data_IF_594809005754
#
_entry.id   IF_594809005754
#
_cell.length_a   1.000
_cell.length_b   1.000
_cell.length_c   1.000
_cell.angle_alpha   90.00
_cell.angle_beta   90.00
_cell.angle_gamma   90.00
#
_symmetry.space_group_name_H-M   'P 1'
#
loop_
_entity.id
_entity.type
_entity.pdbx_description
1 polymer ?
#
# COMPACT_ATOMS: atom_id res chain seq x y z
N UNK A 1 -17.87 19.12 5.74
CA UNK A 1 -18.07 19.32 4.53
C UNK A 1 -18.92 18.49 3.91
N UNK A 2 -19.53 18.69 2.97
CA UNK A 2 -20.26 17.36 2.10
C UNK A 2 -19.03 16.53 1.38
N UNK A 3 -18.99 15.65 1.04
CA UNK A 3 -18.42 15.16 0.19
C UNK A 3 -19.06 15.42 -1.32
N UNK A 4 -18.03 15.67 -2.52
CA UNK A 4 -18.39 16.19 -3.35
C UNK A 4 -18.26 14.33 -4.27
N UNK A 5 -19.43 14.97 -5.67
CA UNK A 5 -19.13 13.50 -6.44
C UNK A 5 -17.93 13.65 -7.07
N UNK A 6 -17.21 12.71 -8.01
CA UNK A 6 -15.91 12.55 -8.18
C UNK A 6 -15.97 13.49 -9.80
N UNK A 7 -17.12 13.55 -10.29
CA UNK A 7 -17.76 14.51 -11.67
C UNK A 7 -17.32 15.93 -11.16
N UNK A 8 -17.67 16.24 -10.06
CA UNK A 8 -17.16 17.53 -9.76
C UNK A 8 -15.59 17.76 -9.61
N UNK A 9 -14.59 17.13 -9.60
CA UNK A 9 -13.25 16.82 -9.40
C UNK A 9 -12.37 17.18 -10.51
N UNK A 10 -12.08 18.26 -10.69
CA UNK A 10 -10.93 18.73 -11.78
C UNK A 10 -9.85 18.33 -11.67
N UNK A 11 -8.98 18.64 -10.34
CA UNK A 11 -7.95 18.64 -9.77
C UNK A 11 -7.05 17.43 -9.38
N UNK A 12 -6.59 17.26 -9.34
CA UNK A 12 -5.70 15.85 -8.08
C UNK A 12 -5.03 16.68 -6.95
N UNK A 13 -5.20 17.28 -6.31
CA UNK A 13 -5.03 17.97 -5.29
C UNK A 13 -6.25 18.22 -4.78
N UNK A 14 -7.98 18.91 -5.74
CA UNK A 14 -8.51 18.39 -5.09
C UNK A 14 -9.19 17.12 -4.49
N UNK A 15 -8.89 16.06 -5.30
CA UNK A 15 -8.62 14.73 -5.16
C UNK A 15 -8.71 13.97 -4.17
N UNK A 16 -7.21 14.61 -3.49
CA UNK A 16 -6.82 13.36 -2.10
C UNK A 16 -7.09 14.56 -1.06
N UNK A 17 -8.22 15.44 -0.67
CA UNK A 17 -8.58 16.09 0.45
C UNK A 17 -9.59 15.00 0.57
N UNK A 18 -10.31 14.14 0.16
CA UNK A 18 -11.37 13.41 0.70
C UNK A 18 -10.66 12.13 0.78
N UNK A 19 -11.26 11.58 1.38
CA UNK A 19 -11.15 9.72 1.53
C UNK A 19 -12.21 8.77 0.84
N UNK A 20 -11.85 8.28 0.19
CA UNK A 20 -12.23 7.70 -1.04
C UNK A 20 -12.24 5.86 -0.26
N UNK A 21 -13.38 5.40 -0.20
CA UNK A 21 -13.55 4.01 -0.39
C UNK A 21 -13.17 3.70 -1.39
N UNK A 22 -12.44 2.20 -1.69
CA UNK A 22 -11.67 1.31 -2.60
C UNK A 22 -12.86 0.91 -3.64
N UNK A 23 -14.17 0.30 -3.65
CA UNK A 23 -15.12 0.29 -4.37
C UNK A 23 -15.45 1.24 -5.05
N UNK A 24 -15.64 2.42 -4.20
CA UNK A 24 -16.02 3.71 -5.16
C UNK A 24 -14.52 4.14 -6.34
N UNK A 25 -13.38 3.96 -5.55
CA UNK A 25 -12.02 3.84 -6.77
C UNK A 25 -12.09 3.26 -7.69
N UNK A 26 -12.56 2.42 -7.33
CA UNK A 26 -13.05 0.76 -8.35
C UNK A 26 -13.98 1.17 -9.59
N UNK A 27 -15.08 1.95 -8.96
CA UNK A 27 -16.28 2.31 -10.12
C UNK A 27 -15.75 3.65 -11.03
N UNK A 28 -14.93 4.61 -10.04
CA UNK A 28 -14.23 5.93 -11.08
C UNK A 28 -13.17 4.96 -11.84
N UNK A 29 -12.46 4.20 -11.62
CA UNK A 29 -11.59 3.78 -12.86
C UNK A 29 -12.19 2.99 -13.40
N UNK A 30 -13.55 2.30 -13.54
CA UNK A 30 -14.32 1.62 -14.44
C UNK A 30 -14.99 2.35 -15.38
N UNK A 31 -15.64 3.98 -14.97
CA UNK A 31 -16.12 4.50 -15.75
C UNK A 31 -15.14 5.96 -16.30
N UNK A 32 -14.00 5.52 -16.10
CA UNK A 32 -12.81 6.34 -16.94
C UNK A 32 -12.01 5.32 -17.94
N UNK A 33 -12.41 4.01 -17.70
CA UNK A 33 -11.51 2.88 -18.95
C UNK A 33 -10.21 2.44 -17.97
N UNK A 34 -10.28 2.65 -16.41
CA UNK A 34 -9.00 2.92 -16.43
C UNK A 34 -8.82 1.41 -15.72
N UNK A 35 -7.43 0.91 -15.27
CA UNK A 35 -7.13 -0.25 -14.20
C UNK A 35 -8.26 -0.23 -13.09
N UNK A 36 -8.81 -1.29 -13.12
CA UNK A 36 -9.93 -1.23 -12.12
C UNK A 36 -9.37 -2.75 -10.72
N UNK A 37 -8.04 -3.79 -11.24
CA UNK A 37 -7.65 -4.42 -10.44
C UNK A 37 -6.51 -3.91 -9.61
N UNK A 38 -6.65 -4.23 -8.81
CA UNK A 38 -5.14 -3.74 -7.28
C UNK A 38 -5.28 -3.53 -5.81
N UNK A 39 -4.48 -2.64 -4.90
CA UNK A 39 -4.91 -2.39 -4.35
C UNK A 39 -5.57 -1.05 -3.90
N UNK A 40 -5.72 -0.28 -3.00
CA UNK A 40 -6.38 0.83 -3.02
C UNK A 40 -5.87 2.19 -3.17
N UNK A 41 -4.42 1.75 -3.02
CA UNK A 41 -3.61 2.57 -3.45
C UNK A 41 -3.02 2.46 -4.74
N UNK A 42 -3.17 1.56 -5.84
CA UNK A 42 -3.22 1.37 -7.05
C UNK A 42 -4.31 2.03 -7.76
N UNK A 43 -5.60 1.95 -7.38
CA UNK A 43 -6.54 2.67 -7.56
C UNK A 43 -6.61 4.31 -7.94
N UNK A 44 -6.11 4.96 -6.42
CA UNK A 44 -5.34 5.97 -6.74
C UNK A 44 -4.39 6.63 -7.09
N UNK A 45 -3.83 5.38 -7.36
CA UNK A 45 -2.66 5.80 -8.48
C UNK A 45 -2.89 5.78 -10.12
N UNK A 46 -3.52 5.76 -10.55
CA UNK A 46 -4.39 5.55 -11.77
C UNK A 46 -5.52 6.72 -11.97
N UNK A 47 -6.02 7.18 -10.85
CA UNK A 47 -6.86 8.23 -11.15
C UNK A 47 -6.15 9.63 -11.29
N UNK A 48 -5.28 9.69 -10.11
CA UNK A 48 -3.90 10.89 -9.88
C UNK A 48 -3.31 11.07 -11.45
N UNK A 49 -2.94 9.88 -12.07
CA UNK A 49 -2.40 9.78 -13.15
C UNK A 49 -3.58 10.68 -14.47
N UNK A 50 -4.29 10.50 -14.53
CA UNK A 50 -5.54 10.97 -15.29
C UNK A 50 -6.08 12.39 -15.16
N UNK A 51 -6.26 12.34 -13.44
CA UNK A 51 -6.21 14.13 -13.36
C UNK A 51 -4.87 14.77 -13.78
N UNK A 52 -3.89 14.36 -13.73
CA UNK A 52 -2.46 15.11 -14.19
C UNK A 52 -2.70 14.87 -15.96
N UNK A 53 -3.40 14.33 -16.62
CA UNK A 53 -3.49 14.85 -17.99
C UNK A 53 -2.85 13.30 -18.19
N UNK A 54 -2.47 12.48 -17.95
CA UNK A 54 -1.89 11.23 -18.48
C UNK A 54 -2.85 10.51 -19.44
N UNK A 55 -3.22 10.22 -20.65
CA UNK A 55 -3.92 9.38 -21.52
C UNK A 55 -4.05 8.02 -21.34
N UNK A 56 -5.15 8.00 -21.10
CA UNK A 56 -5.92 6.52 -20.53
C UNK A 56 -5.01 5.46 -20.77
N UNK A 57 -4.10 5.21 -22.37
CA UNK A 57 -4.01 4.26 -23.31
C UNK A 57 -2.05 4.24 -22.33
N UNK A 58 -1.90 5.33 -21.50
CA UNK A 58 -0.34 5.43 -21.10
C UNK A 58 -0.56 4.19 -19.70
N UNK A 59 -1.81 4.64 -19.23
CA UNK A 59 -1.85 4.50 -17.44
C UNK A 59 -2.35 2.23 -17.45
N UNK A 60 -1.17 2.28 -17.30
CA UNK A 60 -0.86 0.55 -17.31
C UNK A 60 -1.04 0.08 -15.34
N UNK A 61 -1.75 -0.67 -15.40
CA UNK A 61 -1.35 -1.98 -14.45
C UNK A 61 -0.12 -2.00 -13.52
N UNK A 62 -0.18 -1.46 -12.51
CA UNK A 62 0.98 -1.76 -11.64
C UNK A 62 1.12 -3.15 -11.74
N UNK A 63 2.16 -4.04 -12.06
CA UNK A 63 2.41 -5.29 -12.26
C UNK A 63 3.13 -5.78 -10.49
N UNK A 64 2.87 -6.06 -9.77
CA UNK A 64 3.17 -6.32 -8.32
C UNK A 64 4.72 -7.19 -8.63
N UNK A 65 5.45 -6.59 -8.67
CA UNK A 65 7.09 -7.71 -8.55
C UNK A 65 6.94 -7.83 -7.31
N UNK A 66 6.02 -8.75 -7.04
CA UNK A 66 6.86 -9.76 -5.86
C UNK A 66 7.94 -9.25 -5.64
N UNK A 67 8.59 -8.95 -4.92
CA UNK A 67 10.24 -8.53 -4.21
C UNK A 67 10.17 -10.02 -3.58
N UNK A 68 10.61 -11.11 -4.63
CA UNK A 68 11.15 -12.74 -3.96
C UNK A 68 11.99 -12.32 -3.44
N UNK A 69 12.64 -11.65 -2.33
CA UNK A 69 13.42 -11.12 -1.17
C UNK A 69 13.41 -10.98 0.03
N UNK A 70 12.02 -12.11 0.27
CA UNK A 70 11.69 -11.80 1.30
C UNK A 70 13.32 -12.57 2.26
N UNK A 71 13.78 -12.72 3.35
CA UNK A 71 14.96 -13.02 4.11
C UNK A 71 14.30 -13.71 4.88
N UNK A 72 15.05 -15.03 5.08
CA UNK A 72 14.46 -16.29 5.77
C UNK A 72 14.47 -16.30 7.06
N UNK A 73 13.95 -16.89 7.69
CA UNK A 73 14.11 -16.92 9.32
C UNK A 73 15.63 -17.17 9.98
N UNK A 74 16.32 -18.18 9.02
CA UNK A 74 17.37 -18.29 9.31
C UNK A 74 18.84 -17.86 8.52
N UNK A 75 18.54 -16.46 8.37
CA UNK A 75 19.41 -15.66 7.66
C UNK A 75 19.24 -14.13 8.18
N UNK A 76 18.12 -14.09 8.85
CA UNK A 76 17.64 -13.13 10.12
C UNK A 76 18.75 -13.56 11.64
N UNK A 77 18.93 -12.25 11.61
CA UNK A 77 19.81 -12.18 13.31
C UNK A 77 19.73 -10.67 13.78
N UNK A 78 20.34 -10.67 14.72
CA UNK A 78 20.18 -9.50 15.41
C UNK A 78 20.67 -7.47 15.02
N UNK A 79 22.03 -8.43 14.27
CA UNK A 79 22.45 -7.38 13.77
C UNK A 79 21.93 -7.24 11.70
N UNK A 80 21.02 -8.04 11.95
CA UNK A 80 20.72 -7.29 10.43
C UNK A 80 19.58 -6.04 10.40
N UNK A 81 20.40 -5.53 9.27
CA UNK A 81 19.87 -4.09 8.83
C UNK A 81 18.14 -4.24 9.06
N UNK A 82 17.65 -3.29 9.10
CA UNK A 82 16.41 -3.11 9.10
C UNK A 82 15.65 -2.38 7.42
N UNK A 83 16.73 -1.37 7.28
CA UNK A 83 16.26 -0.83 5.97
C UNK A 83 17.85 -2.04 4.85
N UNK A 84 17.23 -2.12 3.62
CA UNK A 84 17.88 -2.05 2.29
C UNK A 84 18.38 -3.63 2.66
N UNK A 85 17.96 -4.47 3.78
CA UNK A 85 18.14 -5.99 3.87
C UNK A 85 17.49 -7.04 3.46
N UNK A 86 16.19 -6.59 2.76
CA UNK A 86 14.85 -7.36 2.67
C UNK A 86 14.01 -7.86 3.89
N UNK A 87 14.68 -7.27 4.89
CA UNK A 87 13.86 -7.48 6.04
C UNK A 87 12.22 -7.63 5.89
N UNK A 88 11.22 -7.86 6.42
CA UNK A 88 9.60 -7.36 6.54
C UNK A 88 9.36 -8.35 7.58
N UNK A 89 8.27 -7.57 8.07
CA UNK A 89 7.57 -8.24 8.57
C UNK A 89 6.53 -9.32 8.74
N UNK A 90 6.77 -10.06 8.11
CA UNK A 90 6.76 -11.54 7.25
C UNK A 90 6.49 -12.53 8.40
N UNK A 91 5.51 -13.98 7.73
CA UNK A 91 6.09 -15.16 8.81
C UNK A 91 7.30 -15.09 9.19
N UNK A 92 8.59 -14.88 8.15
CA UNK A 92 9.97 -15.66 8.44
C UNK A 92 10.53 -14.66 9.76
N UNK A 93 10.22 -13.25 9.69
CA UNK A 93 10.61 -12.41 11.03
C UNK A 93 9.67 -13.00 11.84
N UNK A 94 8.66 -13.60 12.11
CA UNK A 94 7.50 -14.32 13.14
C UNK A 94 8.43 -15.30 13.42
N UNK A 95 8.72 -16.26 13.19
CA UNK A 95 9.64 -17.77 13.18
C UNK A 95 11.00 -16.79 14.10
N UNK A 96 11.62 -15.99 13.41
CA UNK A 96 13.14 -16.09 13.89
C UNK A 96 12.34 -15.12 14.83
N UNK A 97 11.49 -14.47 15.51
CA UNK A 97 11.41 -14.00 16.98
C UNK A 97 10.71 -14.67 17.64
N UNK A 98 10.18 -15.99 17.77
CA UNK A 98 9.28 -17.03 18.28
C UNK A 98 10.62 -17.71 18.55
N UNK A 99 11.48 -18.30 17.70
CA UNK A 99 12.46 -19.00 18.33
C UNK A 99 13.48 -18.23 19.30
N UNK A 100 13.58 -16.31 19.29
CA UNK A 100 14.57 -15.66 19.87
C UNK A 100 13.99 -15.84 21.41
N UNK A 101 12.75 -15.17 21.44
CA UNK A 101 11.90 -15.38 22.52
C UNK A 101 11.43 -16.21 22.89
N UNK A 102 11.62 -17.62 22.78
CA UNK A 102 11.01 -18.80 23.00
C UNK A 102 9.66 -18.85 23.26
N UNK A 103 8.98 -18.26 22.59
CA UNK A 103 7.51 -18.61 22.15
C UNK A 103 6.92 -18.71 21.79
N UNK A 104 6.04 -20.04 21.52
CA UNK A 104 4.70 -20.54 20.44
C UNK A 104 4.65 -19.80 19.54
N UNK A 105 4.24 -18.72 19.94
CA UNK A 105 3.50 -18.02 18.71
C UNK A 105 3.85 -16.43 19.08
N UNK A 106 4.77 -15.54 18.11
CA UNK A 106 4.97 -14.41 18.26
C UNK A 106 4.09 -13.75 17.21
N UNK A 107 3.72 -12.13 17.88
CA UNK A 107 2.91 -11.38 16.98
C UNK A 107 3.23 -10.13 17.17
N UNK A 108 3.04 -9.49 16.05
CA UNK A 108 4.00 -7.83 15.83
C UNK A 108 2.09 -7.12 16.73
N UNK A 109 2.72 -6.42 17.83
CA UNK A 109 1.65 -5.81 18.06
C UNK A 109 1.51 -4.22 17.40
N UNK A 110 1.02 -3.37 16.84
CA UNK A 110 0.76 -2.15 16.68
C UNK A 110 0.00 -1.08 17.65
N UNK A 111 1.08 -0.72 18.17
CA UNK A 111 1.07 0.52 18.85
C UNK A 111 0.67 2.30 18.44
N UNK A 112 0.01 2.40 18.46
CA UNK A 112 -0.26 3.80 18.25
C UNK A 112 0.46 4.81 18.73
N UNK A 113 1.69 5.18 18.61
CA UNK A 113 2.49 6.35 19.73
C UNK A 113 1.68 7.59 19.43
N UNK A 114 0.54 8.09 20.20
CA UNK A 114 0.53 10.17 19.43
C UNK A 114 1.35 10.46 19.41
N UNK A 115 1.97 11.18 18.27
CA UNK A 115 2.90 12.18 18.60
C UNK A 115 2.50 13.29 19.37
N UNK A 116 3.17 13.23 20.02
CA UNK A 116 3.79 14.28 20.72
C UNK A 116 4.04 15.08 19.83
N UNK A 117 3.54 15.65 19.29
CA UNK A 117 4.31 17.45 18.45
C UNK A 117 4.81 18.27 19.59
#
# INVERSE_FOLDING_TARGET
MTRPQFNQITSPNEFLKFYWYKEELRLICWRLQLPTSGTKANLNHYILQYLNGIPVNQIQPIKSRHLKNDLKAKQTNLNTKLLNSGFALNNQARLFFANYFNVKRFTFKKVKIKSII
#
